data_IF_241637322104
#
_entry.id   IF_241637322104
#
_cell.length_a   1.000
_cell.length_b   1.000
_cell.length_c   1.000
_cell.angle_alpha   90.00
_cell.angle_beta   90.00
_cell.angle_gamma   90.00
#
_symmetry.space_group_name_H-M   'P 1'
#
loop_
_entity.id
_entity.type
_entity.pdbx_description
1 polymer ?
#
# COMPACT_ATOMS: atom_id res chain seq x y z
N UNK A 1 8.97 -8.34 -0.35
CA UNK A 1 8.86 -7.16 0.62
C UNK A 1 9.95 -6.72 0.63
N UNK A 2 9.92 -5.28 0.59
CA UNK A 2 10.90 -3.84 1.23
C UNK A 2 11.08 -3.85 2.55
N UNK A 3 12.24 -4.19 3.39
CA UNK A 3 12.53 -3.34 4.38
C UNK A 3 13.59 -1.67 4.38
N UNK A 4 12.88 -0.82 5.05
CA UNK A 4 13.57 0.33 4.81
C UNK A 4 14.46 0.51 6.06
N UNK A 5 15.88 0.59 6.32
CA UNK A 5 16.31 1.27 7.53
C UNK A 5 16.36 2.74 7.52
N UNK A 6 15.37 3.42 8.33
CA UNK A 6 15.46 5.24 8.46
C UNK A 6 15.94 5.56 9.09
N UNK A 7 16.51 6.80 9.34
CA UNK A 7 16.79 8.02 11.21
C UNK A 7 15.66 8.59 11.60
N UNK A 8 15.43 8.70 12.72
CA UNK A 8 14.88 9.16 13.09
C UNK A 8 14.42 10.76 12.79
N UNK A 9 15.13 11.46 11.29
CA UNK A 9 14.39 12.45 10.95
C UNK A 9 13.60 12.37 9.48
N UNK A 10 14.14 11.05 8.91
CA UNK A 10 13.30 10.75 8.06
C UNK A 10 12.18 10.11 8.55
N UNK A 11 11.91 9.35 9.79
CA UNK A 11 10.94 8.63 10.24
C UNK A 11 9.75 10.01 10.71
N UNK A 12 10.22 11.17 11.05
CA UNK A 12 9.59 12.89 11.46
C UNK A 12 8.85 12.87 10.10
N UNK A 13 9.71 13.21 9.03
CA UNK A 13 9.50 13.32 8.29
C UNK A 13 8.16 12.57 7.46
N UNK A 14 8.22 11.15 7.42
CA UNK A 14 7.08 10.51 7.02
C UNK A 14 5.84 10.61 7.38
N UNK A 15 5.75 10.60 9.02
CA UNK A 15 5.04 10.98 10.35
C UNK A 15 3.62 12.24 9.70
N UNK A 16 5.11 13.39 9.10
CA UNK A 16 4.43 14.61 9.29
C UNK A 16 3.44 14.33 7.55
N UNK A 17 3.80 13.67 6.38
CA UNK A 17 3.31 13.41 5.40
C UNK A 17 2.34 12.75 5.43
N UNK A 18 2.28 11.70 6.24
CA UNK A 18 1.10 10.78 6.94
C UNK A 18 -0.16 11.81 7.39
N UNK A 19 -0.14 12.41 8.68
CA UNK A 19 -0.84 13.38 9.06
C UNK A 19 -1.33 14.76 8.49
N UNK A 20 -0.41 15.55 7.44
CA UNK A 20 -0.73 16.47 6.63
C UNK A 20 -1.35 16.12 5.34
N UNK A 21 -1.64 14.86 5.21
CA UNK A 21 -2.26 14.14 3.84
C UNK A 21 -3.67 13.97 4.42
N UNK A 22 -3.98 13.84 5.72
CA UNK A 22 -4.71 13.01 6.72
C UNK A 22 -5.06 11.63 5.96
N UNK A 23 -4.84 11.11 4.81
CA UNK A 23 -4.96 9.85 3.84
C UNK A 23 -4.25 8.53 5.00
N UNK A 24 -3.47 8.80 5.23
CA UNK A 24 -2.97 7.45 5.84
C UNK A 24 -2.68 7.54 7.33
N UNK A 25 -2.56 6.32 7.81
CA UNK A 25 -2.52 6.40 9.42
C UNK A 25 -1.32 5.37 9.69
N UNK A 26 -0.04 5.68 10.74
CA UNK A 26 0.74 4.48 10.75
C UNK A 26 0.28 3.69 11.64
N UNK A 27 0.20 2.28 11.48
CA UNK A 27 0.67 1.14 12.06
C UNK A 27 1.89 0.80 12.22
N UNK A 28 1.59 0.38 13.30
CA UNK A 28 3.13 -1.24 13.77
C UNK A 28 2.99 -2.24 13.51
N UNK A 29 2.90 -3.08 12.66
CA UNK A 29 3.49 -4.37 12.56
C UNK A 29 4.23 -5.08 12.43
N UNK A 30 4.04 -6.69 12.77
CA UNK A 30 5.50 -7.55 13.02
C UNK A 30 5.46 -8.52 11.71
N UNK A 31 6.56 -8.21 11.14
CA UNK A 31 6.66 -9.01 10.00
C UNK A 31 7.85 -9.95 9.64
N UNK A 32 7.50 -11.08 9.16
CA UNK A 32 8.63 -12.09 9.04
C UNK A 32 9.40 -11.64 7.91
N UNK A 33 10.96 -11.50 8.34
CA UNK A 33 11.79 -11.71 6.84
C UNK A 33 13.12 -12.38 6.99
N UNK A 34 13.47 -13.13 5.87
CA UNK A 34 14.18 -14.11 6.30
C UNK A 34 13.75 -14.99 7.32
N UNK A 35 14.44 -15.74 8.10
CA UNK A 35 14.13 -16.19 9.38
C UNK A 35 14.14 -15.60 10.80
N UNK A 36 13.79 -14.11 10.66
CA UNK A 36 13.64 -13.35 11.88
C UNK A 36 11.96 -12.28 11.58
N UNK A 37 11.34 -12.46 12.87
CA UNK A 37 10.81 -11.58 12.87
C UNK A 37 11.10 -10.21 13.18
N UNK A 38 10.62 -9.26 12.86
CA UNK A 38 10.90 -7.46 12.61
C UNK A 38 9.75 -6.62 13.23
N UNK A 39 9.70 -5.47 13.99
CA UNK A 39 8.32 -5.04 14.54
C UNK A 39 9.17 -3.53 13.45
N UNK A 40 8.05 -3.02 12.63
CA UNK A 40 8.20 -1.89 11.24
C UNK A 40 6.96 -1.14 11.66
N UNK A 41 7.47 0.29 11.50
CA UNK A 41 6.15 1.09 11.02
C UNK A 41 5.57 0.94 9.79
N UNK A 42 4.31 0.59 8.95
CA UNK A 42 3.99 1.12 7.88
C UNK A 42 2.47 2.09 7.83
N UNK A 43 1.91 2.39 6.48
CA UNK A 43 1.47 3.64 6.52
C UNK A 43 0.32 3.27 5.44
N UNK A 44 -0.69 2.79 6.04
CA UNK A 44 -2.11 2.65 5.33
C UNK A 44 -3.11 3.65 5.77
N UNK A 45 -4.04 3.56 4.14
CA UNK A 45 -5.47 4.16 4.30
C UNK A 45 -5.99 4.09 5.61
N UNK A 46 -6.56 5.47 6.16
CA UNK A 46 -7.50 5.74 6.82
C UNK A 46 -8.68 4.89 6.40
N UNK A 47 -9.22 4.29 7.55
CA UNK A 47 -10.76 3.52 7.12
C UNK A 47 -11.81 4.85 6.48
N UNK A 48 -12.01 6.27 6.88
CA UNK A 48 -13.23 7.14 6.12
C UNK A 48 -13.01 7.10 4.50
N UNK A 49 -11.75 6.42 4.05
CA UNK A 49 -11.10 6.27 2.87
C UNK A 49 -11.23 5.10 2.03
N UNK A 50 -11.37 4.23 2.94
CA UNK A 50 -10.95 2.20 2.74
C UNK A 50 -12.50 1.82 1.91
N UNK A 51 -13.53 2.12 2.15
CA UNK A 51 -14.90 2.32 1.41
C UNK A 51 -14.97 2.82 -0.08
N UNK A 52 -13.89 3.52 -0.51
CA UNK A 52 -13.93 4.21 -1.58
C UNK A 52 -12.67 3.49 -2.41
N UNK A 53 -13.02 1.51 -2.97
CA UNK A 53 -11.98 1.88 -3.71
C UNK A 53 -12.13 2.28 -5.03
N UNK A 54 -10.90 2.73 -5.85
CA UNK A 54 -10.25 3.71 -6.63
C UNK A 54 -9.53 2.90 -7.51
N UNK A 55 -9.67 2.90 -9.09
CA UNK A 55 -8.21 2.21 -9.89
C UNK A 55 -7.11 3.28 -9.52
N UNK A 56 -5.70 3.22 -9.55
CA UNK A 56 -4.77 2.94 -9.52
C UNK A 56 -4.60 4.19 -11.22
N UNK A 57 -3.38 4.89 -11.38
CA UNK A 57 -3.30 4.94 -12.49
C UNK A 57 -1.93 4.14 -13.33
N UNK A 58 -2.29 3.91 -14.39
CA UNK A 58 -1.28 3.32 -15.00
C UNK A 58 0.04 3.79 -14.78
N UNK A 59 0.51 5.01 -14.88
CA UNK A 59 2.19 5.13 -14.24
C UNK A 59 2.42 4.57 -12.98
N UNK A 60 0.71 4.97 -12.23
CA UNK A 60 1.55 4.64 -10.30
C UNK A 60 1.73 3.01 -10.51
N UNK A 61 0.90 2.05 -11.57
CA UNK A 61 1.22 1.10 -11.58
C UNK A 61 2.66 0.52 -12.24
N UNK A 62 2.64 1.03 -13.32
CA UNK A 62 4.27 1.26 -13.90
C UNK A 62 5.44 1.40 -12.90
N UNK A 63 5.61 2.25 -12.42
CA UNK A 63 6.45 2.67 -11.05
C UNK A 63 6.05 1.79 -10.10
N UNK A 64 5.21 0.75 -9.59
CA UNK A 64 5.34 -0.47 -8.55
C UNK A 64 6.00 -1.29 -9.16
N UNK A 65 5.51 -2.00 -10.75
CA UNK A 65 6.50 -2.94 -11.39
C UNK A 65 7.95 -2.62 -11.49
N UNK A 66 8.09 -1.46 -12.04
CA UNK A 66 9.87 -1.10 -11.45
C UNK A 66 10.47 -1.26 -9.93
N UNK A 67 9.52 -1.24 -9.08
CA UNK A 67 10.46 -1.24 -8.14
C UNK A 67 10.09 -2.83 -7.45
N UNK A 68 9.09 -3.57 -8.02
CA UNK A 68 9.26 -4.76 -7.50
C UNK A 68 10.38 -5.93 -8.23
N UNK A 69 11.02 -5.14 -9.76
CA UNK A 69 12.06 -5.83 -10.36
C UNK A 69 13.15 -5.47 -10.12
N UNK A 70 13.57 -4.01 -9.61
CA UNK A 70 14.43 -3.25 -8.95
C UNK A 70 14.75 -4.31 -7.27
N UNK A 71 13.62 -4.71 -6.71
CA UNK A 71 14.20 -5.30 -5.52
C UNK A 71 13.70 -7.07 -5.56
N UNK A 72 13.99 -7.68 -6.95
CA UNK A 72 13.92 -8.83 -7.40
C UNK A 72 12.56 -9.87 -6.57
N UNK A 73 11.43 -9.02 -6.39
CA UNK A 73 9.94 -9.05 -5.68
C UNK A 73 8.98 -9.80 -6.77
N UNK A 74 8.35 -11.31 -6.32
CA UNK A 74 7.60 -11.82 -7.17
C UNK A 74 6.41 -10.51 -7.41
N UNK A 75 5.72 -10.29 -9.01
CA UNK A 75 5.01 -9.14 -8.96
C UNK A 75 3.45 -10.15 -8.65
N UNK A 76 3.31 -11.17 -8.52
CA UNK A 76 2.12 -11.70 -8.53
C UNK A 76 1.12 -11.38 -7.41
N UNK A 77 1.43 -11.10 -6.07
CA UNK A 77 0.55 -10.02 -5.19
C UNK A 77 0.25 -9.06 -5.42
N UNK A 78 1.08 -8.08 -6.38
CA UNK A 78 0.61 -6.93 -6.88
C UNK A 78 -0.32 -6.99 -8.12
N UNK A 79 -0.25 -7.71 -9.22
CA UNK A 79 -1.35 -8.26 -9.79
C UNK A 79 -2.87 -8.35 -9.56
N UNK A 80 -2.42 -9.53 -8.62
CA UNK A 80 -3.57 -9.95 -7.61
C UNK A 80 -4.55 -8.43 -6.98
N UNK A 81 -3.32 -7.65 -6.70
CA UNK A 81 -4.20 -6.74 -5.66
C UNK A 81 -4.78 -5.53 -6.62
N UNK A 82 -4.33 -5.75 -7.96
CA UNK A 82 -4.79 -4.81 -9.21
C UNK A 82 -6.12 -5.53 -9.39
N UNK A 83 -6.33 -6.66 -9.51
CA UNK A 83 -7.26 -7.23 -10.01
C UNK A 83 -8.55 -7.44 -9.26
N UNK A 84 -8.22 -7.39 -7.85
CA UNK A 84 -9.32 -7.16 -7.04
C UNK A 84 -10.20 -6.01 -6.57
N UNK A 85 -9.00 -5.02 -6.71
CA UNK A 85 -9.75 -3.74 -7.06
C UNK A 85 -10.68 -3.36 -8.34
N UNK A 86 -10.06 -4.03 -9.61
CA UNK A 86 -11.19 -3.86 -10.34
C UNK A 86 -12.59 -4.93 -10.24
N UNK A 87 -12.46 -5.66 -9.78
CA UNK A 87 -13.77 -6.87 -9.46
C UNK A 87 -14.59 -6.04 -7.94
N UNK A 88 -13.86 -5.09 -6.97
CA UNK A 88 -14.71 -4.70 -6.08
C UNK A 88 -15.55 -3.30 -6.74
N UNK A 89 -14.98 -2.50 -7.96
CA UNK A 89 -15.76 -1.06 -8.78
C UNK A 89 -16.47 -2.03 -9.17
N UNK A 90 -16.20 -3.39 -10.26
CA UNK A 90 -17.62 -4.19 -10.65
C UNK A 90 -18.69 -4.51 -9.96
N UNK A 91 -18.71 -5.04 -8.93
CA UNK A 91 -19.62 -5.11 -7.43
C UNK A 91 -20.33 -3.98 -7.58
N UNK A 92 -19.42 -2.72 -6.90
CA UNK A 92 -20.15 -1.80 -6.34
C UNK A 92 -21.21 -1.12 -7.65
N UNK A 93 -20.41 -0.84 -8.82
CA UNK A 93 -21.17 -0.41 -9.88
C UNK A 93 -22.42 -1.33 -10.29
N UNK A 94 -22.46 -2.87 -10.18
CA UNK A 94 -23.70 -3.34 -10.06
C UNK A 94 -24.81 -3.56 -9.40
N UNK A 95 -24.27 -2.90 -8.06
CA UNK A 95 -25.16 -2.48 -6.50
C UNK A 95 -25.56 -1.59 -7.25
N UNK A 96 -24.95 -0.54 -7.00
CA UNK A 96 -25.43 0.77 -7.27
C UNK A 96 -26.63 1.53 -8.72
N UNK A 97 -26.53 1.15 -9.72
CA UNK A 97 -27.52 0.66 -10.84
C UNK A 97 -28.71 0.01 -10.34
N UNK A 98 -29.33 -0.22 -8.78
CA UNK A 98 -30.30 -0.96 -8.47
C UNK A 98 -30.83 0.05 -7.63
#
# INVERSE_FOLDING_TARGET
MVLWKVNCKWAKFLDRFGTISKKYVKKQVTVKFKNNTIDVDVFVIANKYSEFPAKPSQYYIENMVDGYDEHGIIKDGLFNAIQDVYRELAIKNFLGKR
#
